data_IF_386101911231
#
_entry.id   IF_386101911231
#
_cell.length_a   1.000
_cell.length_b   1.000
_cell.length_c   1.000
_cell.angle_alpha   90.00
_cell.angle_beta   90.00
_cell.angle_gamma   90.00
#
_symmetry.space_group_name_H-M   'P 1'
#
loop_
_entity.id
_entity.type
_entity.pdbx_description
1 polymer ?
#
# COMPACT_ATOMS: atom_id res chain seq x y z
N UNK A 1 -22.19 -10.21 -17.40
CA UNK A 1 -22.32 -8.54 -17.89
C UNK A 1 -22.40 -7.64 -17.05
N UNK A 2 -22.80 -7.95 -16.02
CA UNK A 2 -22.97 -6.84 -15.18
C UNK A 2 -21.79 -6.09 -14.74
N UNK A 3 -20.16 -6.34 -14.35
CA UNK A 3 -19.73 -5.96 -13.99
C UNK A 3 -18.78 -4.25 -14.89
N UNK A 4 -19.31 -3.56 -16.03
CA UNK A 4 -18.98 -2.45 -16.25
C UNK A 4 -19.61 -1.45 -15.24
N UNK A 5 -20.81 -1.58 -14.78
CA UNK A 5 -21.77 -0.41 -14.24
C UNK A 5 -21.00 -0.09 -13.11
N UNK A 6 -20.87 -0.76 -12.27
CA UNK A 6 -20.74 -0.55 -10.76
C UNK A 6 -18.96 0.42 -10.68
N UNK A 7 -18.19 0.18 -11.75
CA UNK A 7 -17.17 0.62 -12.10
C UNK A 7 -16.87 2.09 -12.29
N UNK A 8 -18.02 2.53 -13.10
CA UNK A 8 -18.22 4.26 -13.50
C UNK A 8 -18.31 5.21 -12.56
N UNK A 9 -18.06 5.10 -10.81
CA UNK A 9 -17.87 6.00 -9.85
C UNK A 9 -16.50 5.75 -9.06
N UNK A 10 -16.02 4.49 -9.46
CA UNK A 10 -14.66 4.02 -8.85
C UNK A 10 -13.53 4.99 -9.41
N UNK A 11 -13.15 5.98 -8.58
CA UNK A 11 -11.86 6.66 -9.34
C UNK A 11 -10.15 5.84 -9.39
N UNK A 12 -10.28 4.47 -9.03
CA UNK A 12 -9.06 3.74 -9.36
C UNK A 12 -9.38 2.84 -10.54
N UNK A 13 -10.23 2.83 -11.50
CA UNK A 13 -10.90 1.61 -12.16
C UNK A 13 -9.95 0.89 -13.29
N UNK A 14 -8.99 1.59 -13.21
CA UNK A 14 -7.62 1.06 -14.71
C UNK A 14 -6.86 -0.38 -13.31
N UNK A 15 -6.90 0.13 -11.96
CA UNK A 15 -6.18 -1.22 -10.63
C UNK A 15 -7.37 -1.96 -10.48
N UNK A 16 -8.53 -1.24 -9.74
CA UNK A 16 -9.39 -1.64 -9.37
C UNK A 16 -9.82 -2.95 -10.06
N UNK A 17 -10.42 -2.99 -11.42
CA UNK A 17 -10.88 -3.28 -12.54
C UNK A 17 -10.18 -4.69 -12.69
N UNK A 18 -9.50 -4.98 -12.78
CA UNK A 18 -8.31 -6.11 -12.85
C UNK A 18 -8.24 -6.73 -11.93
N UNK A 19 -8.00 -6.11 -10.47
CA UNK A 19 -7.55 -6.55 -9.56
C UNK A 19 -9.33 -7.47 -8.82
N UNK A 20 -10.00 -6.86 -9.38
CA UNK A 20 -11.38 -7.34 -9.34
C UNK A 20 -11.94 -8.73 -9.94
N UNK A 21 -11.63 -8.59 -11.01
CA UNK A 21 -11.59 -9.80 -12.09
C UNK A 21 -10.90 -10.57 -11.37
N UNK A 22 -9.60 -10.35 -11.25
CA UNK A 22 -8.39 -11.61 -10.70
C UNK A 22 -8.56 -12.36 -9.22
N UNK A 23 -9.19 -11.36 -8.55
CA UNK A 23 -10.17 -12.03 -7.01
C UNK A 23 -11.38 -12.74 -7.19
N UNK A 24 -12.33 -12.73 -7.94
CA UNK A 24 -13.50 -13.60 -8.43
C UNK A 24 -12.93 -14.56 -9.44
N UNK A 25 -11.72 -14.65 -10.11
CA UNK A 25 -11.15 -15.65 -10.86
C UNK A 25 -10.41 -16.79 -10.03
N UNK A 26 -9.66 -16.30 -8.75
CA UNK A 26 -9.22 -16.84 -8.04
C UNK A 26 -10.41 -17.57 -6.89
N UNK A 27 -11.05 -16.52 -6.36
CA UNK A 27 -12.56 -17.64 -5.58
C UNK A 27 -12.96 -18.25 -5.86
N UNK A 28 -13.99 -18.19 -7.14
CA UNK A 28 -14.69 -19.28 -7.84
C UNK A 28 -13.98 -20.13 -8.05
N UNK A 29 -12.81 -20.65 -8.23
CA UNK A 29 -11.96 -21.49 -8.78
C UNK A 29 -11.56 -21.64 -10.10
N UNK A 30 -11.93 -20.84 -10.45
CA UNK A 30 -11.49 -20.88 -12.24
C UNK A 30 -10.18 -21.04 -12.62
N UNK A 31 -9.43 -20.07 -11.41
CA UNK A 31 -7.60 -20.34 -11.68
C UNK A 31 -7.24 -20.07 -10.50
N UNK A 32 -5.91 -21.37 -10.08
CA UNK A 32 -5.27 -20.81 -9.51
C UNK A 32 -3.76 -20.20 -9.89
N UNK A 33 -3.94 -20.06 -11.08
CA UNK A 33 -2.73 -19.39 -11.74
C UNK A 33 -1.64 -18.45 -11.32
N UNK A 34 -1.40 -18.14 -10.21
CA UNK A 34 0.20 -17.21 -10.03
C UNK A 34 0.53 -16.48 -11.09
N UNK A 35 0.98 -15.24 -11.52
CA UNK A 35 1.04 -14.38 -11.87
C UNK A 35 2.96 -14.99 -12.11
N UNK A 36 3.47 -15.30 -13.26
CA UNK A 36 5.05 -15.67 -13.07
C UNK A 36 6.05 -14.77 -12.39
N UNK A 37 7.04 -15.24 -11.77
CA UNK A 37 8.16 -14.08 -10.95
C UNK A 37 8.43 -13.30 -12.05
N UNK A 38 8.67 -13.46 -13.21
CA UNK A 38 9.54 -12.55 -13.99
C UNK A 38 8.71 -11.39 -14.30
N UNK A 39 7.28 -11.72 -14.48
CA UNK A 39 6.03 -10.82 -14.96
C UNK A 39 6.22 -9.85 -13.98
N UNK A 40 6.15 -9.96 -12.70
CA UNK A 40 5.71 -9.27 -11.13
C UNK A 40 7.11 -8.64 -11.17
N UNK A 41 8.05 -9.08 -11.25
CA UNK A 41 9.61 -7.97 -11.19
C UNK A 41 9.64 -6.90 -12.51
N UNK A 42 9.24 -7.24 -13.77
CA UNK A 42 9.05 -6.37 -14.52
C UNK A 42 8.24 -5.24 -14.46
N UNK A 43 7.25 -5.89 -13.86
CA UNK A 43 5.83 -4.73 -13.68
C UNK A 43 6.14 -4.00 -12.54
N UNK A 44 7.05 -4.09 -11.53
CA UNK A 44 7.99 -3.59 -10.15
C UNK A 44 9.17 -2.35 -10.65
N UNK A 45 9.72 -3.01 -11.94
CA UNK A 45 10.62 -2.23 -12.34
C UNK A 45 9.93 -1.08 -13.40
N UNK A 46 8.60 -1.01 -13.99
CA UNK A 46 8.45 0.01 -15.08
C UNK A 46 7.55 0.66 -14.03
N UNK A 47 6.70 0.37 -13.04
CA UNK A 47 6.14 0.95 -11.81
C UNK A 47 7.04 2.36 -11.15
N UNK A 48 7.97 1.48 -10.86
CA UNK A 48 9.57 2.36 -10.34
C UNK A 48 9.90 3.71 -11.16
N UNK A 49 9.94 3.30 -12.55
CA UNK A 49 11.09 4.03 -13.61
C UNK A 49 9.94 4.70 -13.94
N UNK A 50 8.58 4.81 -13.97
CA UNK A 50 7.38 6.01 -14.34
C UNK A 50 7.17 6.45 -12.48
N UNK A 51 7.78 6.59 -11.89
CA UNK A 51 7.38 7.02 -10.23
C UNK A 51 8.70 7.76 -10.55
N UNK A 52 9.92 7.41 -10.89
CA UNK A 52 10.71 8.32 -10.92
C UNK A 52 11.17 9.00 -11.68
N UNK A 53 10.62 8.81 -13.29
CA UNK A 53 10.15 9.89 -14.30
C UNK A 53 9.23 11.09 -13.33
N UNK A 54 8.19 10.96 -13.24
CA UNK A 54 7.46 11.77 -12.46
C UNK A 54 8.25 12.91 -11.51
N UNK A 55 9.05 12.04 -10.64
CA UNK A 55 9.91 13.06 -9.85
C UNK A 55 10.64 14.22 -10.96
N UNK A 56 11.59 13.67 -11.44
CA UNK A 56 12.13 14.43 -12.98
C UNK A 56 11.37 15.38 -13.23
N UNK A 57 9.91 14.74 -13.92
CA UNK A 57 9.09 15.54 -14.36
C UNK A 57 8.40 17.15 -13.51
N UNK A 58 8.54 16.98 -12.07
CA UNK A 58 8.33 18.07 -11.58
C UNK A 58 9.16 19.01 -11.60
N UNK A 59 10.40 19.08 -12.30
CA UNK A 59 11.01 20.66 -12.60
C UNK A 59 12.24 20.29 -11.83
N UNK A 60 12.95 18.83 -11.53
CA UNK A 60 14.13 18.32 -11.55
C UNK A 60 14.99 18.99 -10.59
N UNK A 61 14.25 20.01 -9.41
CA UNK A 61 15.41 20.64 -8.66
C UNK A 61 15.11 20.12 -7.67
N UNK A 62 17.36 19.74 -6.78
CA UNK A 62 17.42 18.83 -5.83
C UNK A 62 16.43 19.12 -4.90
N UNK A 63 16.34 20.69 -4.45
CA UNK A 63 15.63 20.83 -3.42
C UNK A 63 13.96 20.22 -3.15
N UNK A 64 13.08 20.35 -4.06
CA UNK A 64 12.17 19.32 -4.58
C UNK A 64 12.27 18.02 -3.80
N UNK A 65 12.88 17.59 -4.60
CA UNK A 65 13.30 16.07 -4.55
C UNK A 65 13.71 15.61 -2.89
N UNK A 66 14.44 16.39 -1.91
CA UNK A 66 14.92 16.53 -1.18
C UNK A 66 13.07 16.56 -0.26
N UNK A 67 12.69 18.06 -0.61
CA UNK A 67 11.42 18.05 -0.02
C UNK A 67 10.28 17.16 0.22
N UNK A 68 10.45 16.29 -1.11
CA UNK A 68 9.48 15.11 -0.68
C UNK A 68 10.09 14.22 -0.13
N UNK A 69 11.54 14.01 -0.20
CA UNK A 69 12.05 12.61 0.47
C UNK A 69 12.09 12.85 2.14
N UNK A 70 11.52 14.22 2.80
CA UNK A 70 11.60 14.09 3.76
C UNK A 70 10.07 14.43 4.26
N UNK A 71 9.40 14.64 3.49
CA UNK A 71 7.97 14.11 3.82
C UNK A 71 7.44 13.08 3.38
N UNK A 72 8.30 12.26 2.94
CA UNK A 72 7.99 11.05 2.97
C UNK A 72 9.20 9.97 3.89
N UNK A 73 9.55 10.05 4.25
CA UNK A 73 10.48 9.83 5.67
C UNK A 73 9.59 10.07 6.92
N UNK A 74 9.25 11.43 7.27
CA UNK A 74 8.47 12.02 8.35
C UNK A 74 6.70 11.14 8.38
N UNK A 75 6.33 10.54 7.48
CA UNK A 75 4.85 9.90 7.18
C UNK A 75 5.59 8.83 7.31
N UNK A 76 6.58 8.01 6.97
CA UNK A 76 7.13 6.46 7.22
C UNK A 76 7.48 6.43 8.45
N UNK A 77 8.29 7.41 9.39
CA UNK A 77 8.57 7.19 11.03
C UNK A 77 7.10 7.36 11.31
N UNK A 78 5.77 8.12 11.16
CA UNK A 78 5.05 8.45 11.48
C UNK A 78 4.48 7.05 11.87
N UNK A 79 3.80 6.55 10.31
CA UNK A 79 3.04 5.06 10.10
C UNK A 79 3.85 3.99 10.48
N UNK A 80 5.28 4.18 11.14
CA UNK A 80 6.38 2.96 11.67
C UNK A 80 5.60 2.98 13.59
N UNK A 81 5.85 4.16 13.72
CA UNK A 81 5.34 4.22 15.47
C UNK A 81 4.24 3.69 15.62
N UNK A 82 2.99 4.13 14.40
CA UNK A 82 1.40 3.75 14.78
C UNK A 82 1.67 2.46 14.87
N UNK A 83 2.42 1.65 13.66
CA UNK A 83 2.84 -0.01 13.27
C UNK A 83 2.77 -0.36 14.78
N UNK A 84 3.64 0.25 15.36
CA UNK A 84 4.62 -0.51 17.09
C UNK A 84 3.71 -0.04 18.06
N UNK A 85 2.92 1.17 18.03
CA UNK A 85 2.00 1.08 19.00
C UNK A 85 0.47 0.14 18.70
N UNK A 86 0.49 -0.25 17.36
CA UNK A 86 -0.71 -0.95 17.17
C UNK A 86 -0.10 -2.48 17.49
N UNK A 87 0.79 -2.74 16.85
CA UNK A 87 1.14 -4.06 17.50
C UNK A 87 1.59 -4.54 18.75
N UNK A 88 1.86 -3.72 19.53
CA UNK A 88 1.85 -3.59 21.14
C UNK A 88 0.93 -4.25 21.85
N UNK A 89 -0.35 -3.15 21.49
CA UNK A 89 -1.74 -3.18 21.96
C UNK A 89 -2.68 -4.26 21.39
N UNK A 90 -2.08 -4.87 20.09
CA UNK A 90 -3.04 -6.67 19.92
C UNK A 90 -2.01 -7.08 20.50
N UNK A 91 -0.84 -7.33 20.20
CA UNK A 91 0.38 -8.02 21.34
C UNK A 91 -0.73 -8.37 22.52
N UNK A 92 -0.75 -7.29 23.24
CA UNK A 92 -1.16 -7.36 25.09
C UNK A 92 -3.03 -7.74 25.13
N UNK A 93 -4.03 -7.35 24.13
CA UNK A 93 -5.09 -7.45 23.71
C UNK A 93 -5.24 -9.11 23.72
N UNK A 94 -4.50 -9.62 22.85
CA UNK A 94 -4.90 -11.28 22.60
C UNK A 94 -3.64 -12.01 23.53
N UNK A 95 -3.35 -11.30 24.62
CA UNK A 95 -2.73 -12.15 25.86
C UNK A 95 -1.58 -12.91 25.43
N UNK A 96 -0.82 -12.62 24.28
CA UNK A 96 0.77 -12.67 23.56
C UNK A 96 0.44 -14.02 22.95
N UNK A 97 -1.15 -14.47 22.18
CA UNK A 97 -1.31 -15.43 21.72
C UNK A 97 -0.77 -14.99 20.28
N UNK A 98 -0.24 -14.20 19.83
CA UNK A 98 0.30 -13.88 18.73
C UNK A 98 1.74 -13.54 18.97
N UNK A 99 2.69 -14.25 18.11
CA UNK A 99 4.22 -13.12 18.37
C UNK A 99 4.49 -12.07 18.03
N UNK A 100 4.69 -10.82 18.69
CA UNK A 100 5.06 -9.88 18.74
C UNK A 100 5.94 -9.33 17.64
N UNK A 101 6.94 -10.07 17.11
CA UNK A 101 8.01 -9.92 15.69
C UNK A 101 6.66 -9.82 14.53
N UNK A 102 5.84 -10.73 14.79
CA UNK A 102 5.26 -11.17 13.53
C UNK A 102 3.92 -10.14 13.22
N UNK A 103 3.14 -9.65 14.70
CA UNK A 103 2.47 -8.67 14.56
C UNK A 103 3.36 -7.22 14.07
N UNK A 104 4.62 -6.54 14.11
CA UNK A 104 5.11 -5.85 13.78
C UNK A 104 5.63 -5.90 12.24
N UNK A 105 5.83 -7.06 12.04
CA UNK A 105 6.47 -7.29 10.42
C UNK A 105 4.71 -7.26 9.47
N UNK A 106 3.75 -7.46 10.00
CA UNK A 106 2.39 -7.24 9.24
C UNK A 106 1.92 -5.42 9.48
N UNK A 107 2.35 -4.88 10.05
CA UNK A 107 1.70 -3.88 10.61
C UNK A 107 2.66 -2.52 9.59
N UNK A 108 3.96 -2.93 9.59
CA UNK A 108 4.72 -2.32 9.36
C UNK A 108 4.59 -1.94 7.81
N UNK A 109 4.68 -0.49 7.54
CA UNK A 109 4.92 0.04 6.15
C UNK A 109 6.50 -0.61 5.32
N UNK A 110 6.48 -0.81 4.26
CA UNK A 110 7.47 -1.44 3.75
C UNK A 110 6.83 -2.47 2.48
N UNK A 111 8.07 -3.02 1.79
CA UNK A 111 7.82 -4.42 0.78
C UNK A 111 7.54 -5.06 1.00
N UNK A 112 5.98 -5.66 0.62
CA UNK A 112 5.77 -7.16 1.18
C UNK A 112 6.55 -7.82 0.90
N UNK A 113 7.14 -7.99 -0.23
CA UNK A 113 8.35 -9.59 -0.61
C UNK A 113 9.32 -9.05 0.79
N UNK A 114 10.08 -8.29 1.07
CA UNK A 114 11.00 -8.19 1.82
C UNK A 114 10.44 -8.37 3.37
N UNK A 115 9.03 -8.35 3.78
CA UNK A 115 8.62 -8.46 4.53
C UNK A 115 7.91 -9.46 4.92
N UNK A 116 7.94 -10.38 3.63
CA UNK A 116 7.94 -12.30 3.82
C UNK A 116 8.72 -12.34 4.05
N UNK A 117 10.11 -12.16 3.04
CA UNK A 117 10.87 -13.05 3.66
C UNK A 117 11.83 -12.96 4.63
N UNK A 118 11.63 -12.08 5.62
CA UNK A 118 12.15 -11.73 6.79
C UNK A 118 11.40 -12.48 7.85
N UNK A 119 9.88 -12.81 7.60
CA UNK A 119 8.71 -13.66 8.13
C UNK A 119 9.43 -15.05 8.25
N UNK A 120 9.70 -15.12 6.70
CA UNK A 120 10.41 -16.40 6.49
C UNK A 120 11.50 -16.59 7.15
N UNK A 121 12.46 -15.82 7.39
CA UNK A 121 13.81 -15.91 7.79
C UNK A 121 13.54 -16.08 9.40
N UNK A 122 12.86 -15.40 10.02
CA UNK A 122 12.61 -15.66 11.70
C UNK A 122 11.52 -16.91 11.59
N UNK A 123 11.00 -18.00 10.95
CA UNK A 123 10.12 -18.83 10.92
C UNK A 123 8.97 -18.75 11.47
N UNK A 124 8.42 -17.63 10.78
CA UNK A 124 7.32 -16.84 11.18
C UNK A 124 6.38 -17.12 9.90
N UNK A 125 4.95 -17.21 10.27
CA UNK A 125 3.79 -17.63 8.70
C UNK A 125 4.05 -16.18 8.22
N UNK A 126 4.31 -16.48 6.85
CA UNK A 126 4.25 -16.10 5.48
C UNK A 126 2.77 -15.53 4.90
N UNK A 127 1.85 -16.44 4.94
CA UNK A 127 1.20 -16.32 4.56
C UNK A 127 -0.18 -15.23 5.67
N UNK A 128 0.37 -15.38 6.77
CA UNK A 128 -0.44 -14.33 7.87
C UNK A 128 0.51 -12.51 7.42
N UNK A 129 1.36 -12.62 7.06
CA UNK A 129 1.99 -11.20 6.62
C UNK A 129 1.62 -10.53 5.31
N UNK A 130 1.31 -11.65 4.25
CA UNK A 130 1.35 -11.28 2.63
C UNK A 130 -0.58 -11.09 3.20
N UNK A 131 -1.18 -11.62 3.97
CA UNK A 131 -2.46 -11.30 3.76
C UNK A 131 -3.02 -10.01 3.49
N UNK A 132 -2.24 -9.56 5.30
CA UNK A 132 -2.29 -8.56 5.83
C UNK A 132 -1.94 -7.17 5.16
N UNK A 133 -0.50 -7.25 4.11
CA UNK A 133 -0.27 -6.33 3.14
C UNK A 133 -1.37 -6.36 1.95
N UNK A 134 -1.82 -7.82 1.52
CA UNK A 134 -2.38 -7.47 0.42
C UNK A 134 -4.29 -6.94 0.96
N UNK A 135 -4.73 -6.93 1.91
CA UNK A 135 -5.76 -6.67 2.68
C UNK A 135 -5.34 -4.77 2.66
N UNK A 136 -4.06 -4.36 3.02
CA UNK A 136 -4.10 -2.91 3.30
C UNK A 136 -4.13 -2.33 2.57
N UNK A 137 -3.38 -3.32 0.93
CA UNK A 137 -3.37 -2.35 -0.71
C UNK A 137 -5.07 -2.85 -1.02
N UNK A 138 -5.73 -3.34 -0.60
CA UNK A 138 -7.34 -3.74 -1.32
C UNK A 138 -8.03 -2.15 -0.53
N UNK A 139 -7.66 -2.24 0.76
CA UNK A 139 -8.46 -1.16 1.48
C UNK A 139 -8.00 0.31 1.52
N UNK A 140 -6.65 0.71 0.69
CA UNK A 140 -6.01 1.85 0.56
C UNK A 140 -6.74 1.82 -1.12
N UNK A 141 -6.75 1.56 -1.92
CA UNK A 141 -7.64 1.22 -3.35
C UNK A 141 -8.61 1.81 -3.18
N UNK A 142 -9.91 1.33 -1.85
CA UNK A 142 -11.18 1.96 -1.86
C UNK A 142 -10.90 3.15 -1.13
N UNK A 143 -10.21 3.50 -0.09
CA UNK A 143 -10.53 3.87 0.78
C UNK A 143 -9.67 5.39 0.11
N UNK A 144 -8.39 5.72 -0.44
CA UNK A 144 -7.89 6.88 -1.03
C UNK A 144 -8.55 7.66 -1.94
N UNK A 145 -9.23 7.16 -2.50
CA UNK A 145 -10.20 7.99 -3.60
C UNK A 145 -11.41 8.52 -2.71
N UNK A 146 -11.83 7.74 -2.34
CA UNK A 146 -12.96 7.85 -1.13
C UNK A 146 -12.66 9.37 -0.85
N UNK A 147 -11.40 9.46 0.09
CA UNK A 147 -11.03 10.12 0.85
C UNK A 147 -10.37 11.89 0.01
N UNK A 148 -9.73 11.64 -1.19
CA UNK A 148 -9.75 12.57 -2.25
C UNK A 148 -10.96 13.12 -2.43
N UNK A 149 -12.04 12.48 -2.50
CA UNK A 149 -13.60 13.06 -3.22
C UNK A 149 -13.75 14.08 -2.09
N UNK A 150 -13.58 13.65 -0.91
CA UNK A 150 -14.22 14.39 0.56
C UNK A 150 -13.87 15.31 0.54
N UNK A 151 -14.79 16.78 0.78
CA UNK A 151 -14.52 18.05 1.00
C UNK A 151 -12.93 18.32 2.06
N UNK A 152 -12.70 17.69 3.13
CA UNK A 152 -11.99 17.32 4.45
C UNK A 152 -10.53 17.66 3.41
N UNK A 153 -10.47 16.50 2.30
CA UNK A 153 -8.78 16.56 1.86
C UNK A 153 -8.40 17.95 1.36
N UNK A 154 -9.57 18.37 0.64
CA UNK A 154 -9.26 19.17 0.16
C UNK A 154 -9.34 20.57 0.60
N UNK A 155 -9.90 20.66 1.84
CA UNK A 155 -9.36 21.58 2.94
C UNK A 155 -7.78 21.96 3.29
N UNK A 156 -7.71 20.56 3.71
CA UNK A 156 -6.15 20.52 4.38
C UNK A 156 -4.84 20.48 3.13
N UNK A 157 -5.20 20.12 1.79
CA UNK A 157 -4.42 20.53 0.08
C UNK A 157 -4.41 22.14 0.02
N UNK A 158 -5.30 23.02 0.33
CA UNK A 158 -5.02 24.23 0.38
C UNK A 158 -4.53 24.80 1.28
N UNK A 159 -4.47 24.46 2.68
CA UNK A 159 -3.35 24.85 3.65
C UNK A 159 -2.22 25.01 3.51
N UNK A 160 -1.70 23.86 2.66
CA UNK A 160 -0.50 23.51 1.98
C UNK A 160 0.01 24.38 1.01
N UNK A 161 -0.68 24.92 -0.09
CA UNK A 161 -0.40 25.94 -1.55
C UNK A 161 -0.45 27.13 -0.74
N UNK A 162 -0.77 27.87 0.33
CA UNK A 162 -0.84 29.05 1.36
C UNK A 162 0.27 29.70 1.72
N UNK A 163 1.91 28.47 1.67
CA UNK A 163 2.87 28.74 1.57
C UNK A 163 3.72 28.73 0.12
N UNK A 164 3.66 29.65 -0.16
CA UNK A 164 4.92 29.91 -1.63
C UNK A 164 5.69 31.46 -0.91
N UNK A 165 6.76 31.18 -0.88
CA UNK A 165 7.22 31.77 -0.48
C UNK A 165 7.33 33.36 -1.28
#
# INVERSE_FOLDING_TARGET
LAGPLVARRLPARFLLGPLTLSALAHVSGLTAASPPKWVARLAQCVLGAGLGARLVASGGAPREVVRIALAGLSATLLLLALALASASAVHVLLRRAVPWPLLVLSYSPGGMTEMCLTALSMGYDVAFVATHHALRLAVLLLVLPLAARSRWVKRLGRGVSGVSP
#
